data_IF_880671787465
#
_entry.id   IF_880671787465
#
_cell.length_a   1.000
_cell.length_b   1.000
_cell.length_c   1.000
_cell.angle_alpha   90.00
_cell.angle_beta   90.00
_cell.angle_gamma   90.00
#
_symmetry.space_group_name_H-M   'P 1'
#
loop_
_entity.id
_entity.type
_entity.pdbx_description
1 polymer ?
#
# COMPACT_ATOMS: atom_id res chain seq x y z
N UNK A 1 7.49 -20.82 -16.12
CA UNK A 1 6.51 -20.26 -14.53
C UNK A 1 6.96 -18.54 -14.50
N UNK A 2 8.00 -18.05 -15.04
CA UNK A 2 8.56 -16.74 -14.59
C UNK A 2 7.65 -15.60 -15.82
N UNK A 3 6.69 -16.67 -16.36
CA UNK A 3 6.04 -15.69 -17.52
C UNK A 3 4.24 -15.49 -16.89
N UNK A 4 3.96 -16.22 -15.99
CA UNK A 4 2.87 -16.24 -15.13
C UNK A 4 2.72 -15.95 -14.61
N UNK A 5 4.17 -15.49 -13.56
CA UNK A 5 4.39 -14.51 -12.08
C UNK A 5 3.63 -12.96 -12.75
N UNK A 6 4.88 -12.08 -14.32
CA UNK A 6 4.65 -11.18 -14.69
C UNK A 6 3.66 -11.34 -15.41
N UNK A 7 2.57 -12.01 -16.09
CA UNK A 7 1.38 -11.79 -16.56
C UNK A 7 0.53 -11.44 -15.36
N UNK A 8 0.58 -11.97 -14.27
CA UNK A 8 -0.27 -11.43 -13.15
C UNK A 8 -0.35 -10.23 -12.15
N UNK A 9 1.05 -9.65 -12.69
CA UNK A 9 1.77 -8.52 -11.92
C UNK A 9 1.15 -7.62 -12.82
N UNK A 10 0.93 -7.54 -14.40
CA UNK A 10 0.71 -6.60 -15.40
C UNK A 10 -0.91 -6.77 -15.30
N UNK A 11 -1.46 -7.70 -14.95
CA UNK A 11 -2.83 -7.77 -15.08
C UNK A 11 -3.25 -7.27 -13.73
N UNK A 12 -2.26 -7.09 -12.51
CA UNK A 12 -2.86 -6.25 -11.33
C UNK A 12 -2.57 -4.98 -10.99
N UNK A 13 -1.61 -4.48 -11.77
CA UNK A 13 -1.47 -3.18 -12.17
C UNK A 13 -2.27 -2.56 -13.13
N UNK A 14 -3.07 -3.11 -14.28
CA UNK A 14 -4.25 -2.80 -14.78
C UNK A 14 -5.09 -2.25 -14.13
N UNK A 15 -5.09 -3.03 -13.03
CA UNK A 15 -6.39 -2.35 -12.11
C UNK A 15 -6.50 -1.29 -11.13
N UNK A 16 -5.15 -0.62 -11.32
CA UNK A 16 -4.76 -0.09 -10.71
C UNK A 16 -3.78 1.29 -11.29
N UNK A 17 -4.23 2.69 -10.22
CA UNK A 17 -3.63 4.07 -11.02
C UNK A 17 -2.17 3.51 -10.26
N UNK A 18 -1.36 3.75 -11.43
CA UNK A 18 0.08 3.62 -10.83
C UNK A 18 0.62 4.98 -11.42
N UNK A 19 1.25 5.29 -9.93
CA UNK A 19 1.80 6.72 -9.78
C UNK A 19 3.38 6.36 -9.72
N UNK A 20 4.03 7.73 -10.46
CA UNK A 20 5.49 7.76 -9.91
C UNK A 20 5.67 7.96 -8.30
N UNK A 21 6.98 7.17 -7.58
CA UNK A 21 7.28 7.71 -6.18
C UNK A 21 7.19 8.96 -5.98
N UNK A 22 8.28 10.05 -6.55
CA UNK A 22 8.65 11.34 -6.99
C UNK A 22 7.17 12.18 -6.83
N UNK A 23 5.87 11.69 -7.60
CA UNK A 23 4.79 12.47 -7.68
C UNK A 23 3.87 11.88 -6.13
N UNK A 24 3.74 10.27 -6.03
CA UNK A 24 2.69 9.95 -4.61
C UNK A 24 3.80 10.77 -3.13
N UNK A 25 5.17 10.60 -3.18
CA UNK A 25 5.46 11.48 -2.37
C UNK A 25 5.19 13.31 -1.86
N UNK A 26 5.14 13.88 -3.02
CA UNK A 26 4.38 14.95 -3.42
C UNK A 26 2.90 14.91 -3.05
N UNK A 27 2.46 14.45 -3.61
CA UNK A 27 0.66 14.18 -3.41
C UNK A 27 0.68 14.16 -1.25
N UNK A 28 1.09 12.76 -0.91
CA UNK A 28 1.47 12.76 0.69
C UNK A 28 1.62 14.04 1.10
N UNK A 29 3.14 14.66 0.53
CA UNK A 29 2.95 16.13 1.63
C UNK A 29 2.26 17.05 1.60
N UNK A 30 1.28 17.15 0.26
CA UNK A 30 0.67 17.97 0.17
C UNK A 30 -1.06 17.84 0.84
N UNK A 31 -1.34 16.04 1.16
CA UNK A 31 -2.11 15.62 1.58
C UNK A 31 -1.99 14.82 2.74
N UNK A 32 -1.45 15.42 4.08
CA UNK A 32 -1.07 14.36 5.27
C UNK A 32 -2.36 13.52 4.89
N UNK A 33 -3.60 13.65 5.63
CA UNK A 33 -4.09 12.14 5.14
C UNK A 33 -4.33 11.09 4.60
N UNK A 34 -3.33 10.74 3.71
CA UNK A 34 -3.33 10.20 2.78
C UNK A 34 -2.45 9.11 3.32
N UNK A 35 -3.11 7.71 3.30
CA UNK A 35 -2.24 6.42 3.60
C UNK A 35 -1.54 5.72 2.80
N UNK A 36 -0.40 5.66 3.08
CA UNK A 36 0.41 4.86 2.59
C UNK A 36 0.50 3.33 3.08
N UNK A 37 0.20 2.81 2.42
CA UNK A 37 0.21 1.04 2.69
C UNK A 37 1.86 0.28 2.17
N UNK A 38 2.29 -0.30 3.30
CA UNK A 38 3.54 -0.82 2.93
C UNK A 38 3.98 -2.30 3.65
N UNK A 39 4.04 -2.66 2.12
CA UNK A 39 4.01 -4.25 2.39
C UNK A 39 5.18 -5.08 2.25
N UNK A 40 6.15 -4.01 2.34
CA UNK A 40 7.50 -4.60 2.78
C UNK A 40 7.47 -4.70 4.32
N UNK A 41 8.43 -5.73 4.83
CA UNK A 41 8.76 -5.77 6.27
C UNK A 41 9.29 -4.77 6.73
N UNK A 42 9.06 -4.16 8.21
CA UNK A 42 9.38 -2.64 8.52
C UNK A 42 10.92 -2.65 8.66
N UNK A 43 11.82 -3.52 9.08
CA UNK A 43 13.18 -3.35 9.10
C UNK A 43 13.82 -3.37 8.05
N UNK A 44 13.33 -3.83 7.05
CA UNK A 44 13.33 -3.39 5.51
C UNK A 44 13.17 -2.10 4.93
N UNK A 45 12.79 -1.16 5.34
CA UNK A 45 12.18 0.05 4.82
C UNK A 45 12.73 1.12 5.58
N UNK A 46 13.91 1.92 4.46
CA UNK A 46 13.92 2.91 5.39
C UNK A 46 13.33 4.13 6.08
N UNK A 47 13.41 5.00 7.12
CA UNK A 47 12.80 5.59 7.95
C UNK A 47 12.19 7.09 7.19
N UNK A 48 13.55 7.29 5.57
CA UNK A 48 13.27 8.50 4.91
C UNK A 48 12.44 7.87 3.78
N UNK A 49 11.97 6.64 3.50
CA UNK A 49 10.46 6.01 2.75
C UNK A 49 9.02 6.14 3.07
N UNK A 50 9.65 6.44 4.75
CA UNK A 50 7.95 6.42 5.71
C UNK A 50 7.44 7.55 5.72
N UNK A 51 6.27 7.60 5.85
CA UNK A 51 5.91 8.76 6.91
C UNK A 51 4.52 8.57 8.05
N UNK A 52 4.37 9.47 8.99
CA UNK A 52 3.33 9.28 9.82
C UNK A 52 2.10 8.19 9.89
N UNK A 53 1.63 8.45 8.79
CA UNK A 53 0.51 7.92 7.88
C UNK A 53 1.21 6.77 7.46
N UNK A 54 2.00 6.24 7.49
CA UNK A 54 2.32 4.98 7.02
C UNK A 54 1.30 3.29 7.76
N UNK A 55 0.83 2.64 7.29
CA UNK A 55 0.55 1.39 7.63
C UNK A 55 0.94 -0.10 7.03
N UNK A 56 1.72 -0.82 8.06
CA UNK A 56 2.57 -1.89 7.91
C UNK A 56 1.67 -3.05 7.86
N UNK A 57 1.33 -3.70 6.52
CA UNK A 57 0.69 -4.76 6.40
C UNK A 57 1.30 -5.69 5.35
N UNK A 58 1.68 -6.94 5.84
CA UNK A 58 2.22 -8.10 5.00
C UNK A 58 1.79 -8.38 3.99
N UNK A 59 1.78 -9.16 3.36
CA UNK A 59 1.03 -9.55 1.79
C UNK A 59 0.19 -10.87 2.92
N UNK A 60 0.54 -11.52 3.49
CA UNK A 60 -0.06 -12.36 3.88
C UNK A 60 -1.31 -12.06 5.36
N UNK A 61 -0.77 -10.89 5.71
CA UNK A 61 -1.80 -10.07 6.64
C UNK A 61 -3.25 -9.69 5.80
N UNK A 62 -2.99 -8.82 4.21
CA UNK A 62 -3.85 -8.89 3.53
C UNK A 62 -4.71 -9.90 2.78
N UNK A 63 -4.44 -10.68 2.98
CA UNK A 63 -4.69 -12.31 2.65
C UNK A 63 -5.65 -12.89 4.03
N UNK A 64 -5.14 -12.74 5.37
CA UNK A 64 -5.76 -12.75 5.79
C UNK A 64 -7.12 -12.16 6.30
N UNK A 65 -6.73 -10.58 5.88
CA UNK A 65 -8.06 -9.50 6.21
C UNK A 65 -8.57 -9.86 5.47
N UNK A 66 -8.90 -10.24 4.27
CA UNK A 66 -9.96 -10.84 3.54
C UNK A 66 -11.10 -11.83 3.59
N UNK A 67 -10.78 -12.86 5.49
CA UNK A 67 -11.31 -13.50 5.50
C UNK A 67 -12.25 -12.43 7.08
N UNK A 68 -11.28 -11.86 7.79
CA UNK A 68 -11.63 -11.08 8.68
C UNK A 68 -10.93 -9.88 8.78
N UNK A 69 -11.58 -8.68 8.46
CA UNK A 69 -10.93 -7.57 8.26
C UNK A 69 -11.29 -6.62 9.77
N UNK A 70 -10.97 -7.25 11.00
CA UNK A 70 -11.11 -6.68 12.33
C UNK A 70 -9.97 -6.67 12.88
N UNK A 71 -9.12 -6.94 12.39
CA UNK A 71 -7.24 -6.42 12.87
C UNK A 71 -6.30 -5.99 11.86
N UNK A 72 -7.45 -5.50 10.84
CA UNK A 72 -7.28 -4.41 10.30
C UNK A 72 -7.11 -2.90 11.27
N UNK A 73 -5.96 -1.51 10.59
CA UNK A 73 -6.21 -0.51 10.98
C UNK A 73 -6.98 0.72 10.68
N UNK A 74 -7.97 1.08 11.77
CA UNK A 74 -9.61 1.14 11.98
C UNK A 74 -9.21 2.34 10.21
N UNK A 75 -8.12 3.08 10.13
CA UNK A 75 -8.48 4.05 8.88
C UNK A 75 -8.57 3.65 8.03
N UNK A 76 -8.59 2.45 7.70
CA UNK A 76 -8.95 1.84 6.23
C UNK A 76 -10.37 1.69 6.47
N UNK A 77 -10.70 1.65 7.15
CA UNK A 77 -12.36 2.05 7.14
C UNK A 77 -13.06 3.62 6.40
N UNK A 78 -12.50 4.29 6.49
CA UNK A 78 -12.97 5.37 5.84
C UNK A 78 -12.98 5.42 4.38
N UNK A 79 -13.89 5.33 3.32
CA UNK A 79 -13.73 4.80 2.21
C UNK A 79 -13.56 6.17 1.10
N UNK A 80 -13.14 7.20 1.71
CA UNK A 80 -12.64 9.10 1.21
C UNK A 80 -11.45 9.05 1.26
N UNK A 81 -10.59 8.18 1.99
CA UNK A 81 -9.16 8.47 2.50
C UNK A 81 -8.64 7.66 1.11
N UNK A 82 -7.50 8.62 0.42
CA UNK A 82 -6.63 7.88 -0.53
C UNK A 82 -5.40 7.15 0.29
N UNK A 83 -5.33 6.13 -0.40
CA UNK A 83 -4.35 4.70 -0.47
C UNK A 83 -3.54 4.61 -1.61
N UNK A 84 -2.11 4.66 -0.93
CA UNK A 84 -1.39 4.34 -2.21
C UNK A 84 -0.25 3.43 -1.12
N UNK A 85 0.18 2.44 -2.29
CA UNK A 85 0.47 1.31 -1.87
C UNK A 85 1.99 0.87 -2.32
N UNK A 86 2.71 0.23 -2.23
CA UNK A 86 4.45 0.64 -2.40
C UNK A 86 4.60 -1.34 -2.55
#
# INVERSE_FOLDING_TARGET
MTDDFRQRVEAAKSKTTSIKAAESKKQMDDKPETLLIETRLRENVPDNETTENTIFISVEELDAAAEDRSKLDPRLSDPNVQVVTT
#
